data_IF_087099073647
#
_entry.id   IF_087099073647
#
_cell.length_a   1.000
_cell.length_b   1.000
_cell.length_c   1.000
_cell.angle_alpha   90.00
_cell.angle_beta   90.00
_cell.angle_gamma   90.00
#
_symmetry.space_group_name_H-M   'P 1'
#
loop_
_entity.id
_entity.type
_entity.pdbx_description
1 polymer ?
#
# COMPACT_ATOMS: atom_id res chain seq x y z
N UNK A 1 -7.58 1.18 -19.03
CA UNK A 1 -6.14 1.46 -18.76
C UNK A 1 -6.05 1.08 -17.12
N UNK A 2 -5.20 0.83 -16.86
CA UNK A 2 -4.52 0.57 -15.41
C UNK A 2 -3.24 1.58 -14.83
N UNK A 3 -4.30 2.21 -14.14
CA UNK A 3 -3.22 3.94 -12.89
C UNK A 3 -3.02 3.51 -11.61
N UNK A 4 -1.75 3.20 -11.46
CA UNK A 4 -1.46 3.16 -9.66
C UNK A 4 -0.77 4.56 -8.98
N UNK A 5 -1.18 4.51 -8.15
CA UNK A 5 -0.16 5.74 -6.95
C UNK A 5 0.02 5.14 -5.61
N UNK A 6 0.76 5.33 -4.98
CA UNK A 6 1.01 5.31 -3.63
C UNK A 6 -0.16 6.19 -3.01
N UNK A 7 -0.57 4.86 -1.15
CA UNK A 7 -1.29 5.78 -0.55
C UNK A 7 -0.42 6.49 0.46
N UNK A 8 -1.40 7.75 0.07
CA UNK A 8 -0.40 9.11 1.33
C UNK A 8 -0.16 8.34 2.89
N UNK A 9 -1.30 7.98 3.19
CA UNK A 9 -1.71 7.18 4.13
C UNK A 9 -0.81 6.36 4.75
N UNK A 10 0.39 5.72 3.95
CA UNK A 10 0.68 4.72 4.20
C UNK A 10 2.79 4.76 4.00
N UNK A 11 2.16 6.11 3.04
CA UNK A 11 3.83 6.82 2.88
C UNK A 11 4.60 7.86 3.66
N UNK A 12 3.31 8.91 4.41
CA UNK A 12 3.23 9.33 5.28
C UNK A 12 3.38 9.65 6.55
N UNK A 13 5.23 9.48 7.44
CA UNK A 13 4.57 9.85 9.04
C UNK A 13 3.12 10.10 9.31
N UNK A 14 3.13 9.16 10.26
CA UNK A 14 1.74 8.92 11.08
C UNK A 14 0.76 10.94 10.97
N UNK A 15 -0.25 10.51 10.34
CA UNK A 15 -0.72 11.95 10.89
C UNK A 15 -0.40 12.88 9.70
N UNK A 16 0.42 12.84 9.30
CA UNK A 16 1.25 14.15 8.20
C UNK A 16 0.38 13.80 6.79
N UNK A 17 -0.08 15.02 6.22
CA UNK A 17 -0.67 15.40 4.83
C UNK A 17 -0.06 14.66 3.51
N UNK A 18 1.04 14.69 3.89
CA UNK A 18 2.60 14.09 2.74
C UNK A 18 3.41 13.41 3.32
N UNK A 19 4.34 13.01 2.52
CA UNK A 19 5.45 11.84 2.71
C UNK A 19 6.53 12.52 2.43
N UNK A 20 6.91 14.53 2.08
CA UNK A 20 7.91 15.28 1.42
C UNK A 20 8.84 14.48 0.67
N UNK A 21 8.24 13.76 0.11
CA UNK A 21 9.08 12.85 -1.00
C UNK A 21 9.69 14.41 -2.24
N UNK A 22 10.71 14.61 -3.02
CA UNK A 22 11.05 15.79 -3.29
C UNK A 22 10.50 14.99 -4.80
N UNK A 23 10.27 13.83 -5.30
CA UNK A 23 10.00 13.20 -6.37
C UNK A 23 8.10 13.04 -6.79
N UNK A 24 7.61 13.45 -5.28
CA UNK A 24 6.17 13.40 -5.07
C UNK A 24 5.49 14.89 -5.37
N UNK A 25 5.23 14.62 -6.86
CA UNK A 25 4.52 16.18 -6.87
C UNK A 25 2.81 16.30 -6.59
N UNK A 26 1.96 14.97 -6.48
CA UNK A 26 0.72 15.06 -5.89
C UNK A 26 1.13 13.04 -5.19
N UNK A 27 0.58 13.60 -3.80
CA UNK A 27 -0.24 12.15 -3.06
C UNK A 27 -1.56 11.85 -2.71
N UNK A 28 -2.11 11.16 -3.01
CA UNK A 28 -3.59 10.85 -2.99
C UNK A 28 -3.63 10.04 -1.84
N UNK A 29 -5.21 10.28 -1.34
CA UNK A 29 -6.06 9.49 -0.40
C UNK A 29 -7.24 8.75 -1.51
N UNK A 30 -7.93 7.76 -1.07
CA UNK A 30 -8.44 7.06 -2.46
C UNK A 30 -9.30 7.70 -2.95
N UNK A 31 -10.16 8.85 -2.34
CA UNK A 31 -11.12 9.03 -2.52
C UNK A 31 -11.01 10.43 -3.79
N UNK A 32 -9.88 11.19 -3.89
CA UNK A 32 -8.94 12.22 -4.30
C UNK A 32 -8.80 11.60 -5.77
N UNK A 33 -7.66 10.32 -5.47
CA UNK A 33 -7.56 9.47 -6.69
C UNK A 33 -8.94 9.20 -7.57
N UNK A 34 -9.82 8.32 -6.68
CA UNK A 34 -10.70 7.87 -7.48
C UNK A 34 -11.37 9.08 -7.97
N UNK A 35 -11.54 10.25 -7.58
CA UNK A 35 -12.46 11.46 -8.28
C UNK A 35 -11.75 12.11 -9.80
N UNK A 36 -10.19 11.94 -9.48
CA UNK A 36 -8.96 12.31 -10.31
C UNK A 36 -9.62 11.33 -11.85
N UNK A 37 -9.59 10.16 -11.28
CA UNK A 37 -9.74 9.18 -12.07
C UNK A 37 -10.85 9.53 -13.38
N UNK A 38 -12.15 9.61 -12.42
CA UNK A 38 -13.82 9.61 -13.02
C UNK A 38 -13.68 11.11 -13.79
N UNK A 39 -12.85 11.87 -13.75
CA UNK A 39 -13.01 13.53 -14.54
C UNK A 39 -12.51 12.89 -15.69
N UNK A 40 -11.60 11.54 -15.84
CA UNK A 40 -11.51 11.33 -17.36
C UNK A 40 -11.94 10.37 -17.81
N UNK A 41 -12.41 9.47 -17.32
CA UNK A 41 -12.91 7.85 -18.07
C UNK A 41 -14.17 7.71 -16.96
N UNK A 42 -15.02 6.99 -18.06
CA UNK A 42 -16.71 7.14 -17.96
C UNK A 42 -16.31 5.49 -16.61
N UNK A 43 -16.24 4.64 -16.39
CA UNK A 43 -15.75 3.52 -15.70
C UNK A 43 -14.51 3.56 -15.04
N UNK A 44 -14.64 3.53 -13.49
CA UNK A 44 -13.39 3.41 -12.45
C UNK A 44 -13.98 2.71 -11.38
N UNK A 45 -12.79 1.11 -11.50
CA UNK A 45 -13.41 0.58 -10.32
C UNK A 45 -11.88 0.90 -9.71
N UNK A 46 -12.21 0.89 -8.44
CA UNK A 46 -10.96 1.53 -7.34
C UNK A 46 -10.19 -0.21 -6.80
N UNK A 47 -9.23 -0.63 -6.69
CA UNK A 47 -8.65 -1.54 -5.81
C UNK A 47 -7.75 -1.07 -5.13
N UNK A 48 -7.74 -1.26 -3.74
CA UNK A 48 -6.29 -1.25 -2.84
C UNK A 48 -5.64 -2.40 -2.89
N UNK A 49 -3.94 -2.00 -3.01
CA UNK A 49 -3.23 -3.34 -2.74
C UNK A 49 -3.06 -3.44 -1.72
N UNK A 50 -2.25 -4.93 -0.43
CA UNK A 50 -2.31 -5.21 0.75
C UNK A 50 -1.21 -5.58 0.40
N UNK A 51 -0.51 -6.05 1.85
CA UNK A 51 0.50 -7.00 2.11
C UNK A 51 -0.50 -8.48 2.19
N UNK A 52 0.23 -9.51 1.83
CA UNK A 52 -0.35 -11.19 1.81
C UNK A 52 1.02 -11.93 2.37
N UNK A 53 0.30 -13.58 3.19
CA UNK A 53 1.45 -13.91 3.14
C UNK A 53 2.84 -13.72 3.85
N UNK A 54 4.02 -13.89 3.06
CA UNK A 54 4.59 -13.44 3.85
C UNK A 54 4.99 -12.17 3.99
N UNK A 55 4.85 -10.90 3.64
CA UNK A 55 4.81 -9.74 3.73
C UNK A 55 3.65 -9.61 4.94
N UNK A 56 2.25 -9.95 4.88
CA UNK A 56 1.59 -9.86 6.18
C UNK A 56 2.06 -10.27 7.06
N UNK A 57 2.60 -11.65 7.58
CA UNK A 57 3.55 -12.07 8.35
C UNK A 57 4.57 -10.98 9.19
N UNK A 58 5.25 -10.99 7.99
CA UNK A 58 6.58 -9.84 8.43
C UNK A 58 6.52 -8.41 9.38
N UNK A 59 4.63 -7.56 8.51
CA UNK A 59 4.72 -7.13 9.21
C UNK A 59 3.74 -6.99 10.27
N UNK A 60 3.49 -8.25 11.08
CA UNK A 60 2.79 -8.18 11.92
C UNK A 60 4.00 -8.80 13.09
N UNK A 61 5.03 -9.45 12.48
CA UNK A 61 6.37 -9.33 13.25
C UNK A 61 6.81 -8.24 13.77
N UNK A 62 6.95 -7.26 12.59
CA UNK A 62 7.64 -5.88 12.96
C UNK A 62 6.66 -5.17 14.44
N UNK A 63 5.69 -5.33 14.11
CA UNK A 63 4.80 -4.47 15.40
C UNK A 63 4.36 -5.47 16.47
N UNK A 64 5.16 -6.42 16.87
CA UNK A 64 5.41 -7.42 18.06
C UNK A 64 7.12 -6.93 18.30
N UNK A 65 7.76 -5.95 17.50
CA UNK A 65 9.22 -5.35 17.52
C UNK A 65 10.24 -6.35 17.20
N UNK A 66 9.94 -7.17 15.79
CA UNK A 66 10.76 -8.33 15.23
C UNK A 66 11.79 -7.10 14.69
N UNK A 67 12.26 -6.04 14.88
CA UNK A 67 13.10 -4.47 14.22
C UNK A 67 13.81 -4.90 15.19
N UNK A 68 13.53 -4.43 16.48
CA UNK A 68 14.67 -4.62 17.69
C UNK A 68 15.23 -5.77 17.90
N UNK A 69 14.58 -7.21 18.00
CA UNK A 69 15.03 -7.98 17.72
C UNK A 69 16.01 -9.05 16.83
N UNK A 70 15.83 -9.06 15.68
CA UNK A 70 16.86 -8.87 14.73
C UNK A 70 18.07 -8.14 14.56
N UNK A 71 18.01 -6.86 14.74
CA UNK A 71 19.27 -5.86 15.46
C UNK A 71 19.87 -6.41 16.17
N UNK A 72 19.27 -6.33 17.63
CA UNK A 72 20.28 -6.94 18.73
C UNK A 72 20.94 -8.47 18.48
N UNK A 73 20.24 -9.40 17.80
CA UNK A 73 20.75 -10.51 17.49
C UNK A 73 21.75 -10.65 16.61
N UNK A 74 22.13 -8.98 15.71
CA UNK A 74 22.84 -8.94 14.79
C UNK A 74 22.66 -9.98 12.90
N UNK A 75 21.28 -10.40 13.38
CA UNK A 75 20.82 -11.52 11.67
C UNK A 75 20.50 -10.61 11.00
N UNK A 76 19.98 -9.29 10.70
CA UNK A 76 19.12 -8.15 9.77
C UNK A 76 19.30 -8.23 8.55
N UNK A 77 21.36 -8.59 8.14
CA UNK A 77 21.67 -8.37 6.90
C UNK A 77 21.29 -9.90 6.32
N UNK A 78 21.88 -11.42 6.97
CA UNK A 78 21.51 -12.57 6.46
C UNK A 78 19.88 -12.58 6.16
N UNK A 79 18.82 -12.39 7.38
CA UNK A 79 17.46 -12.17 7.18
C UNK A 79 16.84 -11.31 5.88
N UNK A 80 17.48 -10.10 5.83
CA UNK A 80 16.84 -9.41 4.59
C UNK A 80 17.59 -9.73 3.60
N UNK A 81 18.84 -10.64 3.36
CA UNK A 81 19.64 -10.83 1.95
C UNK A 81 18.71 -12.12 1.18
N UNK A 82 17.59 -12.25 2.60
CA UNK A 82 17.07 -14.16 1.96
C UNK A 82 15.30 -13.78 2.03
N UNK A 83 14.94 -12.68 2.52
CA UNK A 83 13.53 -12.40 2.60
C UNK A 83 13.60 -11.74 1.32
N UNK A 84 14.08 -10.44 1.67
CA UNK A 84 13.72 -9.63 -0.19
C UNK A 84 13.62 -10.09 -1.10
N UNK A 85 14.57 -11.09 -2.04
CA UNK A 85 14.34 -12.22 -3.26
C UNK A 85 13.22 -12.95 -3.03
N UNK A 86 12.68 -13.42 -1.94
CA UNK A 86 11.56 -14.32 -1.60
C UNK A 86 10.67 -13.87 -1.86
N UNK A 87 9.98 -12.30 -1.55
CA UNK A 87 9.18 -11.70 -1.75
C UNK A 87 8.21 -12.17 -3.64
N UNK A 88 7.57 -12.42 -3.62
CA UNK A 88 5.95 -12.63 -4.85
C UNK A 88 5.37 -11.44 -4.92
N UNK A 89 4.63 -11.71 -5.91
CA UNK A 89 3.07 -11.32 -6.15
C UNK A 89 2.52 -11.81 -5.83
N UNK A 90 2.40 -13.05 -5.13
CA UNK A 90 1.39 -13.91 -4.46
C UNK A 90 1.37 -13.18 -3.07
N UNK A 91 2.44 -12.39 -2.77
CA UNK A 91 2.87 -11.93 -1.23
C UNK A 91 2.04 -10.37 -1.50
N UNK A 92 1.07 -10.26 -2.53
CA UNK A 92 0.26 -9.34 -2.15
C UNK A 92 -0.69 -9.56 -2.98
N UNK A 93 -2.33 -8.64 -2.34
CA UNK A 93 -3.57 -8.88 -2.32
C UNK A 93 -4.29 -7.47 -3.12
N UNK A 94 -4.81 -7.27 -4.08
CA UNK A 94 -5.97 -6.62 -4.71
C UNK A 94 -6.70 -7.27 -4.02
N UNK A 95 -7.95 -6.00 -3.00
CA UNK A 95 -9.07 -5.98 -2.54
C UNK A 95 -9.74 -5.33 -3.43
N UNK A 96 -10.77 -4.87 -3.83
CA UNK A 96 -12.11 -4.21 -4.02
C UNK A 96 -12.43 -3.21 -3.46
N UNK A 97 -12.61 -1.78 -3.23
CA UNK A 97 -13.29 -0.89 -2.48
C UNK A 97 -14.69 -0.73 -2.61
N UNK A 98 -15.23 -1.00 -3.44
CA UNK A 98 -16.64 -0.25 -4.00
C UNK A 98 -17.60 -1.42 -3.08
N UNK A 99 -18.52 -0.85 -2.96
CA UNK A 99 -19.78 -1.25 -2.58
C UNK A 99 -20.23 -1.70 -0.76
N UNK A 100 -19.47 -1.28 0.21
CA UNK A 100 -19.55 -1.70 1.56
C UNK A 100 -19.04 -0.67 2.55
N UNK A 101 -20.29 -0.10 3.28
CA UNK A 101 -20.30 0.90 4.08
C UNK A 101 -18.81 0.88 5.25
N UNK A 102 -17.86 -0.20 5.03
CA UNK A 102 -16.58 0.07 5.62
C UNK A 102 -15.31 0.39 4.69
N UNK A 103 -15.23 0.68 3.61
CA UNK A 103 -15.10 0.94 2.67
C UNK A 103 -13.41 1.78 2.75
N UNK A 104 -13.95 3.13 3.37
CA UNK A 104 -12.57 3.93 3.31
C UNK A 104 -11.46 3.26 4.19
N UNK A 105 -12.32 3.27 5.18
CA UNK A 105 -11.30 2.64 7.02
C UNK A 105 -10.45 1.38 6.13
N UNK A 106 -10.98 0.76 5.23
CA UNK A 106 -10.00 -0.50 4.52
C UNK A 106 -8.69 0.28 3.72
N UNK A 107 -9.74 1.03 2.33
CA UNK A 107 -8.69 1.86 1.83
C UNK A 107 -7.70 2.55 1.94
N UNK A 108 -7.70 3.04 3.25
CA UNK A 108 -6.41 4.00 4.18
C UNK A 108 -5.54 2.71 4.42
N UNK A 109 -5.66 1.45 4.72
CA UNK A 109 -4.57 0.52 4.97
C UNK A 109 -3.37 0.56 4.02
N UNK A 110 -4.62 0.51 2.56
CA UNK A 110 -3.84 -0.03 1.09
C UNK A 110 -2.10 0.55 0.98
N UNK A 111 -1.40 -0.49 0.37
CA UNK A 111 -0.29 0.37 0.39
C UNK A 111 -0.23 1.48 -0.91
N UNK A 112 -0.79 0.83 -1.66
CA UNK A 112 -1.17 1.49 -3.06
C UNK A 112 -2.94 1.78 -3.83
N UNK A 113 -3.19 2.40 -4.61
CA UNK A 113 -4.00 2.17 -5.19
C UNK A 113 -4.18 1.70 -6.35
N UNK A 114 -4.71 1.35 -6.85
CA UNK A 114 -5.25 0.72 -8.51
C UNK A 114 -6.14 0.56 -9.01
N UNK A 115 -6.55 1.91 -10.20
CA UNK A 115 -7.87 2.18 -11.08
C UNK A 115 -7.90 1.65 -11.74
N UNK A 116 -8.82 0.61 -11.94
CA UNK A 116 -8.91 -0.05 -13.48
C UNK A 116 -10.45 0.81 -14.00
N UNK A 117 -9.55 1.73 -15.06
CA UNK A 117 -10.43 2.40 -16.28
C UNK A 117 -10.76 1.94 -17.91
N UNK A 118 -12.23 2.54 -17.64
CA UNK A 118 -12.35 2.40 -19.30
C UNK A 118 -13.25 3.74 -19.96
N UNK A 119 -13.21 3.43 -21.09
CA UNK A 119 -13.81 5.03 -21.98
C UNK A 119 -15.69 4.85 -22.21
#
# INVERSE_FOLDING_TARGET
AYISTPNVLTLAAGGAERSDNPWHLREYRADEFEQLCRASFREVALLGLFHARKLALHDAALAVGWDALHRRLGITRAFYGRFLPAISSRDFALRRGAGDPGRKQRLDRALDFLALCAV
#
